data_IF_594340368867
#
_entry.id   IF_594340368867
#
_cell.length_a   1.000
_cell.length_b   1.000
_cell.length_c   1.000
_cell.angle_alpha   90.00
_cell.angle_beta   90.00
_cell.angle_gamma   90.00
#
_symmetry.space_group_name_H-M   'P 1'
#
loop_
_entity.id
_entity.type
_entity.pdbx_description
1 polymer ?
#
# COMPACT_ATOMS: atom_id res chain seq x y z
N UNK A 1 14.06 -6.22 2.22
CA UNK A 1 15.56 -4.88 1.48
C UNK A 1 16.19 -4.93 2.90
N UNK A 2 15.97 -5.49 4.06
CA UNK A 2 17.35 -5.83 5.28
C UNK A 2 18.40 -6.88 4.54
N UNK A 3 18.17 -6.89 3.41
CA UNK A 3 18.68 -8.53 2.41
C UNK A 3 19.39 -7.73 1.86
N UNK A 4 19.06 -6.51 1.21
CA UNK A 4 19.81 -6.30 -0.01
C UNK A 4 21.31 -5.59 0.66
N UNK A 5 21.40 -5.51 1.98
CA UNK A 5 23.13 -4.80 2.17
C UNK A 5 24.05 -5.58 2.74
N UNK A 6 23.80 -6.72 2.88
CA UNK A 6 24.90 -7.32 4.09
C UNK A 6 24.62 -8.70 2.90
N UNK A 7 24.41 -9.43 1.99
CA UNK A 7 24.48 -10.30 0.93
C UNK A 7 24.48 -10.46 -0.13
N UNK A 8 25.69 -10.52 -0.89
CA UNK A 8 25.75 -10.94 -1.70
C UNK A 8 24.42 -11.69 -2.32
N UNK A 9 24.24 -11.60 -3.42
CA UNK A 9 23.01 -12.73 -3.76
C UNK A 9 23.87 -13.84 -4.62
N UNK A 10 25.20 -13.73 -4.80
CA UNK A 10 25.83 -14.63 -4.92
C UNK A 10 27.15 -15.45 -4.38
N UNK A 11 27.26 -14.62 -2.93
CA UNK A 11 28.56 -14.92 -2.19
C UNK A 11 29.86 -14.22 -2.44
N UNK A 12 29.85 -13.88 -3.51
CA UNK A 12 30.75 -13.03 -4.08
C UNK A 12 31.11 -11.44 -3.29
N UNK A 13 32.44 -11.24 -3.15
CA UNK A 13 32.25 -9.34 -2.54
C UNK A 13 31.66 -8.66 -3.52
N UNK A 14 31.02 -7.49 -2.83
CA UNK A 14 30.03 -6.59 -3.60
C UNK A 14 30.80 -6.08 -4.71
N UNK A 15 30.52 -6.46 -6.09
CA UNK A 15 30.94 -5.70 -7.51
C UNK A 15 30.03 -5.55 -8.00
N UNK A 16 29.81 -5.34 -9.19
CA UNK A 16 28.59 -4.42 -10.02
C UNK A 16 27.81 -5.11 -10.52
N UNK A 17 27.50 -6.68 -10.05
CA UNK A 17 26.33 -7.38 -10.31
C UNK A 17 25.27 -7.11 -9.08
N UNK A 18 25.63 -6.54 -7.78
CA UNK A 18 25.05 -6.18 -6.52
C UNK A 18 23.39 -5.01 -6.69
N UNK A 19 24.25 -4.10 -7.75
CA UNK A 19 23.21 -3.58 -7.97
C UNK A 19 22.56 -3.37 -9.39
N UNK A 20 22.69 -4.07 -10.04
CA UNK A 20 21.96 -4.88 -11.08
C UNK A 20 20.35 -5.81 -10.55
N UNK A 21 20.86 -6.38 -9.77
CA UNK A 21 19.99 -7.37 -9.10
C UNK A 21 19.05 -6.45 -8.14
N UNK A 22 19.78 -5.72 -7.52
CA UNK A 22 18.68 -4.33 -6.79
C UNK A 22 18.10 -3.57 -7.49
N UNK A 23 18.79 -3.16 -8.60
CA UNK A 23 17.87 -2.52 -9.30
C UNK A 23 16.21 -3.50 -10.36
N UNK A 24 16.77 -4.62 -10.37
CA UNK A 24 15.77 -5.91 -11.01
C UNK A 24 14.91 -6.13 -9.71
N UNK A 25 14.94 -6.37 -8.18
CA UNK A 25 13.99 -6.06 -7.34
C UNK A 25 13.55 -4.76 -7.64
N UNK A 26 14.07 -3.48 -7.42
CA UNK A 26 12.79 -2.50 -7.26
C UNK A 26 12.25 -2.10 -8.28
N UNK A 27 12.42 -2.37 -10.32
CA UNK A 27 11.55 -2.63 -10.82
C UNK A 27 10.30 -3.42 -10.35
N UNK A 28 10.56 -4.76 -10.14
CA UNK A 28 9.39 -5.44 -9.90
C UNK A 28 8.69 -5.27 -8.45
N UNK A 29 9.14 -4.62 -7.20
CA UNK A 29 8.82 -3.92 -6.44
C UNK A 29 7.82 -2.56 -6.50
N UNK A 30 8.10 -1.98 -7.48
CA UNK A 30 7.78 -0.80 -8.00
C UNK A 30 6.35 -1.56 -8.89
N UNK A 31 6.49 -2.24 -9.46
CA UNK A 31 5.45 -2.80 -10.35
C UNK A 31 4.20 -3.37 -9.23
N UNK A 32 4.67 -4.13 -8.27
CA UNK A 32 3.49 -4.60 -7.34
C UNK A 32 3.24 -3.37 -6.55
N UNK A 33 3.70 -2.23 -6.31
CA UNK A 33 3.05 -1.35 -5.32
C UNK A 33 2.23 -0.52 -6.58
N UNK A 34 2.00 -0.36 -7.84
CA UNK A 34 1.26 0.04 -8.53
C UNK A 34 0.14 -0.95 -8.91
N UNK A 35 0.15 -1.98 -9.24
CA UNK A 35 -0.58 -3.17 -9.08
C UNK A 35 -1.91 -2.71 -7.96
N UNK A 36 -1.24 -3.08 -6.30
CA UNK A 36 -1.61 -3.20 -4.78
C UNK A 36 -2.31 -1.50 -5.03
N UNK A 37 -1.46 -0.20 -5.21
CA UNK A 37 -2.83 0.85 -5.56
C UNK A 37 -3.81 0.80 -6.19
N UNK A 38 -4.14 0.43 -7.30
CA UNK A 38 -5.04 -0.07 -8.56
C UNK A 38 -5.92 -0.94 -8.17
N UNK A 39 -5.87 -1.95 -7.07
CA UNK A 39 -6.38 -2.43 -6.32
C UNK A 39 -7.27 -2.09 -5.31
N UNK A 40 -6.15 -1.16 -4.53
CA UNK A 40 -6.71 -0.35 -3.30
C UNK A 40 -7.83 0.59 -3.70
N UNK A 41 -7.48 1.35 -4.85
CA UNK A 41 -8.62 2.04 -5.38
C UNK A 41 -9.59 1.58 -5.58
N UNK A 42 -9.71 0.13 -6.62
CA UNK A 42 -10.93 -0.06 -7.31
C UNK A 42 -12.21 -1.19 -5.96
N UNK A 43 -11.28 -2.03 -5.11
CA UNK A 43 -11.48 -2.75 -4.43
C UNK A 43 -11.35 -2.76 -3.03
N UNK A 44 -10.16 -2.53 -2.39
CA UNK A 44 -10.06 -2.46 -1.06
C UNK A 44 -10.63 -1.57 -0.02
N UNK A 45 -10.34 -0.03 -0.63
CA UNK A 45 -11.09 1.21 0.36
C UNK A 45 -12.52 1.01 -0.57
N UNK A 46 -13.15 1.26 -1.45
CA UNK A 46 -14.68 0.68 -1.66
C UNK A 46 -15.04 0.21 -0.70
N UNK A 47 -14.50 -1.22 -0.34
CA UNK A 47 -15.08 -2.64 0.63
C UNK A 47 -15.10 -1.63 1.59
N UNK A 48 -14.07 -1.10 2.07
CA UNK A 48 -14.58 -0.32 3.77
C UNK A 48 -15.18 0.54 3.90
N UNK A 49 -15.51 1.34 2.83
CA UNK A 49 -16.18 3.13 2.82
C UNK A 49 -17.82 2.95 2.24
N UNK A 50 -18.18 1.95 1.43
CA UNK A 50 -18.97 1.51 0.05
C UNK A 50 -19.96 0.77 1.06
N UNK A 51 -19.12 -0.72 1.72
CA UNK A 51 -19.89 -1.58 2.39
C UNK A 51 -20.80 -0.82 3.33
N UNK A 52 -20.25 -0.05 3.93
CA UNK A 52 -21.01 0.53 5.30
C UNK A 52 -22.31 0.90 4.98
N UNK A 53 -22.64 1.96 4.01
CA UNK A 53 -23.68 3.02 3.14
C UNK A 53 -24.86 1.83 2.94
N UNK A 54 -24.59 0.20 2.70
CA UNK A 54 -24.91 -0.45 2.39
C UNK A 54 -26.02 -1.36 3.24
N UNK A 55 -27.83 -2.07 2.40
CA UNK A 55 -28.17 -2.16 3.48
C UNK A 55 -27.87 -3.68 3.75
N UNK A 56 -28.13 -4.51 5.26
CA UNK A 56 -27.21 -5.85 4.99
C UNK A 56 -27.81 -6.65 4.41
N UNK A 57 -29.25 -6.98 3.38
CA UNK A 57 -29.42 -7.83 2.57
C UNK A 57 -28.32 -7.71 1.30
N UNK A 58 -28.18 -6.36 0.67
CA UNK A 58 -27.05 -6.25 -0.26
C UNK A 58 -25.53 -6.33 0.02
N UNK A 59 -25.12 -6.47 1.50
CA UNK A 59 -23.57 -6.63 1.56
C UNK A 59 -22.88 -7.69 0.93
N UNK A 60 -23.75 -8.79 1.20
CA UNK A 60 -23.01 -10.46 0.57
C UNK A 60 -23.09 -9.80 -1.55
N UNK A 61 -23.85 -9.39 -1.54
CA UNK A 61 -24.23 -9.09 -3.19
C UNK A 61 -22.97 -8.46 -3.60
N UNK A 62 -22.44 -7.55 -2.75
CA UNK A 62 -21.60 -6.14 -2.97
C UNK A 62 -20.26 -6.92 -2.84
N UNK A 63 -19.80 -7.54 -1.69
CA UNK A 63 -18.90 -8.16 -1.18
C UNK A 63 -18.48 -9.27 -2.60
N UNK A 64 -19.44 -9.88 -3.32
CA UNK A 64 -19.14 -10.96 -3.90
C UNK A 64 -18.74 -9.89 -5.42
N UNK A 65 -19.67 -9.18 -5.90
CA UNK A 65 -19.11 -8.40 -6.94
C UNK A 65 -17.69 -7.34 -6.84
N UNK A 66 -17.42 -7.22 -5.62
CA UNK A 66 -15.56 -6.70 -5.21
C UNK A 66 -14.69 -7.65 -5.13
N UNK A 67 -15.33 -9.02 -4.97
CA UNK A 67 -14.50 -10.22 -4.98
C UNK A 67 -14.16 -10.70 -6.67
N UNK A 68 -15.06 -10.68 -7.47
CA UNK A 68 -14.98 -10.65 -8.85
C UNK A 68 -14.55 -9.66 -9.65
N UNK A 69 -14.12 -8.52 -9.00
CA UNK A 69 -13.14 -6.98 -9.69
C UNK A 69 -11.98 -7.66 -9.18
N UNK A 70 -11.52 -7.64 -7.77
CA UNK A 70 -10.57 -8.09 -7.42
C UNK A 70 -10.10 -9.31 -8.44
N UNK A 71 -10.45 -10.05 -8.84
CA UNK A 71 -9.94 -11.47 -9.20
C UNK A 71 -9.34 -11.63 -10.87
N UNK A 72 -10.58 -10.30 -11.07
CA UNK A 72 -10.31 -9.73 -13.13
C UNK A 72 -9.20 -8.83 -12.83
N UNK A 73 -9.01 -7.69 -11.78
CA UNK A 73 -7.22 -6.53 -11.61
C UNK A 73 -6.55 -7.68 -11.25
N UNK A 74 -6.64 -9.01 -10.81
CA UNK A 74 -5.67 -9.80 -10.56
C UNK A 74 -4.86 -10.50 -11.62
N UNK A 75 -5.72 -11.35 -12.51
CA UNK A 75 -5.43 -11.97 -13.79
C UNK A 75 -5.25 -11.00 -14.70
N UNK A 76 -5.39 -9.95 -14.87
CA UNK A 76 -4.91 -8.33 -15.79
C UNK A 76 -3.54 -8.31 -15.44
N UNK A 77 -3.35 -7.73 -14.02
CA UNK A 77 -2.07 -7.87 -13.34
C UNK A 77 -0.89 -8.82 -13.98
N UNK A 78 -1.48 -9.90 -13.67
CA UNK A 78 -0.64 -11.21 -13.67
C UNK A 78 -0.22 -11.47 -15.39
N UNK A 79 -1.61 -11.42 -15.68
CA UNK A 79 -1.13 -11.25 -17.49
C UNK A 79 -0.26 -10.41 -17.93
N UNK A 80 -0.55 -9.04 -17.37
CA UNK A 80 0.75 -8.28 -17.88
C UNK A 80 1.72 -8.46 -17.68
N UNK A 81 2.04 -8.85 -16.13
CA UNK A 81 4.04 -8.90 -16.08
C UNK A 81 3.76 -10.62 -16.43
N UNK A 82 3.01 -11.36 -16.86
CA UNK A 82 3.97 -12.55 -17.66
C UNK A 82 4.34 -12.37 -19.09
N UNK A 83 3.24 -11.49 -19.72
CA UNK A 83 3.67 -10.96 -21.03
C UNK A 83 4.90 -9.78 -21.16
N UNK A 84 4.90 -9.18 -20.57
CA UNK A 84 5.86 -8.19 -20.26
C UNK A 84 7.24 -8.91 -19.91
N UNK A 85 7.15 -10.00 -19.09
CA UNK A 85 8.45 -10.48 -19.01
C UNK A 85 8.84 -11.20 -19.83
N UNK A 86 7.98 -12.26 -20.81
CA UNK A 86 8.16 -12.73 -22.30
C UNK A 86 9.06 -11.90 -23.21
N UNK A 87 8.33 -11.17 -23.18
CA UNK A 87 8.62 -9.93 -24.15
C UNK A 87 10.29 -9.40 -23.76
N UNK A 88 10.62 -8.88 -22.17
CA UNK A 88 11.59 -8.48 -21.61
C UNK A 88 12.48 -9.59 -21.65
N UNK A 89 12.32 -10.72 -21.57
CA UNK A 89 13.28 -12.29 -22.30
C UNK A 89 13.93 -12.09 -23.54
N UNK A 90 12.94 -12.45 -24.75
CA UNK A 90 13.06 -11.81 -25.82
C UNK A 90 14.16 -10.89 -26.53
N UNK A 91 14.50 -9.50 -25.17
CA UNK A 91 15.23 -8.38 -25.61
C UNK A 91 15.86 -9.11 -24.62
N UNK A 92 16.13 -9.50 -23.76
CA UNK A 92 16.72 -9.29 -22.21
C UNK A 92 17.36 -11.05 -21.98
N UNK A 93 18.12 -11.65 -22.75
CA UNK A 93 18.28 -13.07 -22.52
C UNK A 93 18.84 -13.40 -20.95
N UNK A 94 19.41 -12.22 -20.25
CA UNK A 94 19.52 -12.91 -18.43
C UNK A 94 18.12 -12.60 -17.57
N UNK A 95 17.08 -12.34 -18.07
CA UNK A 95 15.65 -12.89 -17.06
C UNK A 95 14.93 -14.27 -17.27
N UNK A 96 14.76 -14.42 -16.39
CA UNK A 96 14.73 -15.93 -15.74
C UNK A 96 13.10 -15.45 -15.68
N UNK A 97 12.61 -16.77 -16.12
CA UNK A 97 10.87 -16.93 -16.50
C UNK A 97 10.65 -17.72 -15.42
N UNK A 98 11.73 -18.87 -14.26
CA UNK A 98 11.20 -18.56 -13.24
C UNK A 98 10.87 -17.55 -12.20
N UNK A 99 11.87 -16.45 -12.64
CA UNK A 99 11.42 -15.62 -11.23
C UNK A 99 10.27 -14.55 -12.00
N UNK A 100 10.12 -14.40 -13.16
CA UNK A 100 8.62 -13.80 -13.32
C UNK A 100 7.54 -14.57 -13.41
N UNK A 101 7.68 -15.80 -13.55
CA UNK A 101 6.70 -16.76 -12.67
C UNK A 101 6.10 -16.84 -11.00
N UNK A 102 7.37 -16.85 -10.35
CA UNK A 102 7.64 -16.61 -8.86
C UNK A 102 6.68 -15.01 -8.39
N UNK A 103 7.12 -14.05 -9.23
CA UNK A 103 6.54 -12.74 -8.69
C UNK A 103 5.04 -12.57 -9.34
N UNK A 104 4.74 -13.09 -10.74
CA UNK A 104 3.25 -13.37 -10.66
C UNK A 104 2.16 -13.96 -9.73
N UNK A 105 3.14 -15.10 -9.09
CA UNK A 105 2.38 -15.94 -8.17
C UNK A 105 1.78 -15.43 -6.97
N UNK A 106 3.32 -14.25 -6.98
CA UNK A 106 3.41 -13.25 -5.45
C UNK A 106 2.22 -12.02 -5.54
N UNK A 107 2.14 -11.69 -7.05
CA UNK A 107 1.12 -10.47 -7.29
C UNK A 107 -0.61 -11.22 -6.91
N UNK A 108 -1.15 -12.36 -7.09
CA UNK A 108 -2.10 -13.14 -7.85
C UNK A 108 -2.55 -13.20 -5.54
N UNK A 109 -1.54 -14.02 -5.05
CA UNK A 109 -1.72 -14.72 -3.78
C UNK A 109 -2.21 -13.06 -3.31
N UNK A 110 -0.98 -12.26 -3.19
CA UNK A 110 -0.87 -10.72 -2.55
C UNK A 110 -2.55 -10.16 -2.55
N UNK A 111 -3.12 -10.43 -4.27
CA UNK A 111 -4.29 -9.50 -4.14
C UNK A 111 -5.21 -10.21 -3.45
N UNK A 112 -5.41 -11.31 -3.50
CA UNK A 112 -6.60 -12.41 -2.65
C UNK A 112 -6.42 -12.02 -1.21
N UNK A 113 -5.13 -12.05 -0.53
CA UNK A 113 -4.98 -11.72 0.96
C UNK A 113 -5.27 -10.59 1.28
N UNK A 114 -4.47 -9.40 0.28
CA UNK A 114 -5.64 -8.03 0.77
C UNK A 114 -7.06 -7.89 0.69
N UNK A 115 -7.83 -8.36 -0.47
CA UNK A 115 -9.11 -8.27 -0.05
C UNK A 115 -9.70 -9.47 0.81
N UNK A 116 -9.14 -10.29 1.50
CA UNK A 116 -9.65 -10.93 2.56
C UNK A 116 -9.67 -9.76 4.03
N UNK A 117 -8.01 -9.50 4.24
CA UNK A 117 -7.92 -9.31 5.60
C UNK A 117 -8.59 -7.60 5.48
N UNK A 118 -8.63 -6.95 4.15
CA UNK A 118 -9.67 -5.64 4.37
C UNK A 118 -11.36 -6.09 4.15
N UNK A 119 -11.85 -7.50 4.13
CA UNK A 119 -12.85 -7.68 4.36
C UNK A 119 -13.26 -8.07 5.47
N UNK A 120 -12.23 -8.88 6.29
CA UNK A 120 -11.99 -8.85 8.05
C UNK A 120 -12.17 -7.29 8.49
N UNK A 121 -11.36 -6.31 8.26
CA UNK A 121 -11.40 -4.97 8.50
C UNK A 121 -12.72 -4.19 8.25
N UNK A 122 -13.95 -4.61 7.02
CA UNK A 122 -14.84 -4.12 6.98
C UNK A 122 -16.08 -4.67 7.51
N UNK A 123 -15.75 -5.87 8.33
CA UNK A 123 -16.78 -6.70 9.22
C UNK A 123 -16.38 -6.06 10.60
N UNK A 124 -15.42 -5.39 11.39
CA UNK A 124 -14.63 -4.49 12.29
C UNK A 124 -14.07 -6.32 13.13
N UNK A 125 -13.94 -7.29 12.36
CA UNK A 125 -13.46 -8.62 13.19
C UNK A 125 -11.52 -7.98 13.37
N UNK A 126 -11.56 -6.86 13.66
CA UNK A 126 -10.17 -6.33 13.78
C UNK A 126 -9.06 -7.01 14.55
N UNK A 127 -9.38 -7.75 15.67
CA UNK A 127 -8.61 -9.25 16.39
C UNK A 127 -8.46 -9.72 15.19
N UNK A 128 -8.96 -10.44 14.62
CA UNK A 128 -8.77 -11.57 13.65
C UNK A 128 -7.70 -11.27 12.63
N UNK A 129 -8.05 -9.90 12.16
CA UNK A 129 -7.29 -9.02 11.33
C UNK A 129 -5.63 -8.70 11.90
N UNK A 130 -5.24 -8.55 13.30
CA UNK A 130 -4.25 -8.45 14.17
C UNK A 130 -3.78 -9.95 14.26
N UNK A 131 -4.35 -11.47 13.95
CA UNK A 131 -3.39 -12.27 14.32
C UNK A 131 -3.16 -13.21 12.91
N UNK A 132 -3.89 -12.57 11.82
CA UNK A 132 -3.34 -12.90 10.50
C UNK A 132 -2.35 -11.93 10.23
N UNK A 133 -2.12 -10.87 10.68
CA UNK A 133 -0.99 -10.01 10.25
C UNK A 133 0.31 -10.51 10.75
N UNK A 134 0.05 -10.63 12.24
CA UNK A 134 0.92 -11.58 13.35
C UNK A 134 1.58 -12.87 12.81
N UNK A 135 0.59 -13.12 12.01
CA UNK A 135 0.61 -15.34 11.71
C UNK A 135 1.57 -14.71 10.17
N UNK A 136 1.41 -13.98 9.76
CA UNK A 136 2.28 -13.64 8.09
C UNK A 136 3.28 -13.26 8.61
N UNK A 137 3.73 -12.47 9.53
CA UNK A 137 5.38 -12.02 9.50
C UNK A 137 5.59 -12.99 10.31
N UNK A 138 5.28 -13.66 11.05
CA UNK A 138 6.28 -15.20 11.91
C UNK A 138 6.38 -15.84 10.53
N UNK A 139 5.51 -16.53 9.51
CA UNK A 139 5.59 -17.04 8.55
C UNK A 139 6.48 -16.28 7.43
N UNK A 140 6.41 -15.55 7.30
CA UNK A 140 8.03 -14.60 6.02
C UNK A 140 9.03 -14.85 6.86
N UNK A 141 9.29 -13.81 8.18
CA UNK A 141 10.44 -14.65 9.24
C UNK A 141 10.92 -15.84 9.18
N UNK A 142 10.24 -16.75 9.30
CA UNK A 142 10.50 -18.31 9.27
C UNK A 142 11.17 -18.63 7.99
N UNK A 143 10.21 -18.26 7.05
CA UNK A 143 11.17 -18.91 5.64
C UNK A 143 11.98 -18.28 5.06
N UNK A 144 12.02 -16.96 5.28
CA UNK A 144 13.52 -15.85 4.96
C UNK A 144 14.39 -16.64 5.91
N UNK A 145 14.28 -17.01 7.41
CA UNK A 145 15.28 -17.58 8.03
C UNK A 145 15.91 -18.84 7.36
N UNK A 146 14.91 -19.73 7.31
CA UNK A 146 15.22 -20.77 6.63
C UNK A 146 16.09 -20.94 5.44
N UNK A 147 15.83 -19.74 4.33
CA UNK A 147 16.57 -19.50 3.01
C UNK A 147 17.69 -19.05 3.56
N UNK A 148 17.96 -17.96 4.48
CA UNK A 148 19.24 -17.85 4.50
C UNK A 148 20.63 -18.36 5.38
N UNK A 149 19.68 -19.58 6.21
CA UNK A 149 20.18 -21.04 6.30
C UNK A 149 20.88 -21.75 5.82
N UNK A 150 19.32 -21.87 4.33
CA UNK A 150 20.13 -22.76 3.35
C UNK A 150 21.24 -22.16 2.32
N UNK A 151 21.94 -20.59 2.61
CA UNK A 151 22.36 -19.83 1.41
C UNK A 151 21.74 -19.94 -0.11
N UNK A 152 20.12 -19.88 -0.13
CA UNK A 152 19.09 -20.46 -1.72
C UNK A 152 18.51 -18.53 -1.30
N UNK A 153 18.96 -17.01 -1.02
CA UNK A 153 18.61 -16.18 -1.07
C UNK A 153 18.52 -15.64 -2.83
N UNK A 154 17.75 -16.12 -3.46
CA UNK A 154 17.52 -15.19 -4.57
C UNK A 154 16.12 -14.78 -4.99
N UNK A 155 16.16 -13.78 -5.71
CA UNK A 155 14.84 -13.09 -6.15
C UNK A 155 13.66 -14.34 -6.32
N UNK A 156 13.43 -14.90 -6.99
CA UNK A 156 12.77 -15.95 -7.04
C UNK A 156 12.72 -16.93 -5.97
N UNK A 157 13.07 -16.94 -4.73
CA UNK A 157 12.90 -17.74 -3.49
C UNK A 157 12.26 -16.43 -2.15
N UNK A 158 12.39 -15.17 -2.87
CA UNK A 158 11.81 -14.37 -2.18
C UNK A 158 10.36 -14.06 -2.58
N UNK A 159 10.30 -14.02 -3.92
CA UNK A 159 8.84 -13.84 -4.46
C UNK A 159 8.18 -15.34 -3.97
N UNK A 160 8.39 -16.16 -3.80
CA UNK A 160 8.06 -17.60 -3.62
C UNK A 160 7.77 -17.53 -1.85
N UNK A 161 8.43 -17.15 -1.25
CA UNK A 161 8.49 -16.95 0.09
C UNK A 161 7.19 -15.98 0.75
N UNK A 162 7.09 -14.92 0.08
CA UNK A 162 6.06 -14.09 0.51
C UNK A 162 4.93 -14.75 -0.18
N UNK A 163 4.69 -15.19 -1.13
CA UNK A 163 3.50 -15.68 -2.19
C UNK A 163 2.92 -17.05 -1.32
N UNK A 164 4.24 -18.02 -0.79
CA UNK A 164 3.17 -19.05 -0.12
C UNK A 164 2.98 -18.09 1.30
N UNK A 165 3.78 -17.25 1.89
CA UNK A 165 2.93 -17.22 3.20
C UNK A 165 1.64 -15.91 3.29
N UNK A 166 1.52 -15.87 1.85
CA UNK A 166 0.20 -15.15 1.76
C UNK A 166 -0.83 -15.94 1.28
N UNK A 167 -0.41 -17.55 0.94
CA UNK A 167 -1.04 -19.11 1.19
C UNK A 167 -1.75 -19.42 1.92
N UNK A 168 -0.77 -19.38 2.81
CA UNK A 168 -0.84 -19.89 4.29
C UNK A 168 -2.18 -18.78 4.95
N UNK A 169 -1.91 -17.76 4.88
CA UNK A 169 -2.99 -17.01 5.59
C UNK A 169 -4.52 -16.97 4.55
N UNK A 170 -4.20 -16.53 3.66
CA UNK A 170 -5.59 -17.15 2.85
C UNK A 170 -6.57 -18.42 3.20
N UNK A 171 -5.77 -19.39 3.47
CA UNK A 171 -6.20 -20.63 3.99
C UNK A 171 -6.52 -20.58 4.95
N UNK A 172 -5.71 -20.11 6.81
CA UNK A 172 -6.27 -19.73 7.52
C UNK A 172 -7.57 -18.97 7.66
N UNK A 173 -7.86 -17.88 6.90
CA UNK A 173 -9.02 -16.70 7.10
C UNK A 173 -10.73 -17.51 6.14
N UNK A 174 -9.99 -18.49 5.64
CA UNK A 174 -10.94 -19.06 4.54
C UNK A 174 -11.45 -20.63 5.61
N UNK A 175 -10.43 -20.89 5.78
CA UNK A 175 -10.93 -22.15 6.96
C UNK A 175 -11.74 -21.24 8.50
N UNK A 176 -11.22 -20.42 9.01
CA UNK A 176 -11.88 -19.65 10.28
C UNK A 176 -12.90 -19.28 10.27
N UNK A 177 -13.29 -18.65 8.95
CA UNK A 177 -14.51 -17.90 8.36
C UNK A 177 -15.34 -18.44 7.46
N UNK A 178 -15.31 -19.54 7.09
CA UNK A 178 -16.17 -20.17 6.40
C UNK A 178 -17.77 -20.37 6.31
N UNK A 179 -17.92 -20.40 7.01
CA UNK A 179 -19.56 -19.67 7.15
C UNK A 179 -19.65 -18.97 6.66
N UNK A 180 -18.92 -17.31 7.39
CA UNK A 180 -19.41 -16.06 6.66
C UNK A 180 -19.04 -15.57 5.32
N UNK A 181 -18.38 -16.47 4.43
CA UNK A 181 -18.21 -16.71 3.08
C UNK A 181 -19.49 -17.48 2.18
N UNK A 182 -20.66 -18.46 2.88
CA UNK A 182 -21.29 -19.13 2.61
C UNK A 182 -22.44 -18.19 1.76
N UNK A 183 -22.74 -16.96 1.71
CA UNK A 183 -23.52 -15.76 0.71
C UNK A 183 -22.44 -15.42 -0.44
N UNK A 184 -21.58 -16.13 -0.16
CA UNK A 184 -20.60 -15.04 -1.39
C UNK A 184 -20.53 -16.30 -2.43
N UNK A 185 -20.51 -17.58 -1.48
CA UNK A 185 -20.27 -19.00 -2.35
C UNK A 185 -21.44 -19.01 -3.54
N UNK A 186 -22.37 -18.80 -2.38
CA UNK A 186 -24.47 -19.06 -3.24
C UNK A 186 -24.21 -18.35 -4.47
N UNK A 187 -23.76 -16.95 -4.16
CA UNK A 187 -24.29 -16.11 -5.15
C UNK A 187 -22.82 -16.42 -6.65
N UNK A 188 -22.04 -16.77 -6.37
CA UNK A 188 -20.34 -17.36 -7.08
C UNK A 188 -20.95 -18.26 -7.76
N UNK A 189 -21.81 -19.66 -7.10
CA UNK A 189 -22.67 -20.48 -7.96
C UNK A 189 -23.87 -20.06 -8.75
N UNK A 190 -24.54 -19.20 -8.63
CA UNK A 190 -25.67 -18.90 -9.38
C UNK A 190 -24.91 -17.90 -10.61
N UNK A 191 -24.28 -17.40 -10.48
CA UNK A 191 -23.38 -16.41 -11.66
C UNK A 191 -23.05 -17.33 -12.40
N UNK A 192 -22.63 -19.16 -11.94
CA UNK A 192 -22.27 -20.26 -13.01
C UNK A 192 -21.16 -19.99 -13.05
N UNK A 193 -20.19 -19.70 -12.33
CA UNK A 193 -18.31 -19.55 -12.26
C UNK A 193 -17.90 -20.69 -11.13
N UNK A 194 -19.13 -21.44 -10.18
CA UNK A 194 -19.05 -22.57 -9.79
C UNK A 194 -19.91 -23.20 -9.67
N UNK A 195 -19.00 -24.28 -10.75
CA UNK A 195 -20.33 -25.36 -11.54
C UNK A 195 -20.04 -26.60 -10.95
N UNK A 196 -18.73 -26.78 -9.60
CA UNK A 196 -18.83 -27.95 -8.66
C UNK A 196 -19.68 -28.46 -7.61
N UNK A 197 -20.20 -29.42 -7.92
CA UNK A 197 -21.10 -30.24 -7.23
C UNK A 197 -22.87 -29.65 -7.00
N UNK A 198 -23.61 -30.18 -7.74
CA UNK A 198 -25.38 -30.27 -8.00
C UNK A 198 -26.35 -30.88 -6.93
N UNK A 199 -25.20 -31.71 -5.71
CA UNK A 199 -26.12 -32.43 -5.29
C UNK A 199 -26.25 -32.28 -3.80
N UNK A 200 -26.39 -30.77 -3.62
CA UNK A 200 -26.84 -30.59 -2.05
C UNK A 200 -27.77 -29.08 -2.33
N UNK A 201 -28.61 -28.96 -3.43
CA UNK A 201 -29.01 -27.66 -3.62
C UNK A 201 -30.77 -27.90 -3.34
N UNK A 202 -31.18 -29.15 -3.20
CA UNK A 202 -32.63 -29.02 -3.62
C UNK A 202 -33.03 -29.02 -1.84
N UNK A 203 -32.55 -28.03 -1.27
CA UNK A 203 -33.33 -28.03 -0.11
C UNK A 203 -33.58 -26.54 0.78
N UNK A 204 -33.23 -25.27 -0.40
CA UNK A 204 -33.64 -23.91 0.12
C UNK A 204 -34.23 -23.50 -1.19
N UNK A 205 -35.70 -23.58 -1.29
CA UNK A 205 -36.57 -22.93 -1.50
C UNK A 205 -37.03 -21.23 -1.30
N UNK A 206 -35.64 -20.71 -1.35
CA UNK A 206 -35.73 -19.01 -1.05
C UNK A 206 -35.90 -18.11 -2.28
N UNK A 207 -36.77 -17.42 -2.16
CA UNK A 207 -36.84 -16.62 -2.88
C UNK A 207 -35.54 -14.98 -3.37
N UNK A 208 -34.53 -15.76 -3.87
CA UNK A 208 -33.33 -14.96 -4.23
C UNK A 208 -33.91 -14.20 -5.64
N UNK A 209 -34.02 -12.87 -5.37
CA UNK A 209 -34.47 -12.36 -6.59
C UNK A 209 -32.57 -12.31 -7.45
N UNK A 210 -32.83 -12.85 -8.50
CA UNK A 210 -31.68 -13.21 -9.09
C UNK A 210 -30.90 -12.12 -9.26
N UNK A 211 -29.64 -11.74 -9.43
CA UNK A 211 -28.63 -10.15 -9.19
C UNK A 211 -29.12 -9.83 -10.83
N UNK A 212 -29.57 -8.57 -10.92
CA UNK A 212 -29.76 -8.37 -11.79
C UNK A 212 -29.05 -7.46 -12.72
N UNK A 213 -28.70 -8.05 -13.91
CA UNK A 213 -27.31 -7.25 -14.54
C UNK A 213 -27.43 -5.91 -14.42
N UNK A 214 -28.27 -5.24 -14.08
CA UNK A 214 -28.61 -3.96 -14.07
C UNK A 214 -28.03 -2.91 -12.35
N UNK A 215 -28.44 -4.14 -11.95
CA UNK A 215 -27.27 -3.66 -10.40
C UNK A 215 -25.92 -4.02 -10.88
N UNK A 216 -25.61 -5.02 -10.92
CA UNK A 216 -24.01 -5.00 -11.88
C UNK A 216 -23.97 -3.78 -12.43
N UNK A 217 -24.15 -3.18 -13.24
CA UNK A 217 -23.60 -2.27 -14.25
C UNK A 217 -23.63 -0.65 -13.48
N UNK A 218 -24.70 -0.82 -12.74
CA UNK A 218 -25.16 0.34 -11.48
C UNK A 218 -23.66 0.19 -10.47
N UNK A 219 -23.08 -0.82 -10.06
CA UNK A 219 -22.18 -1.27 -8.98
C UNK A 219 -21.09 -0.75 -9.84
N UNK A 220 -20.68 -0.89 -10.97
CA UNK A 220 -19.72 -0.83 -11.67
C UNK A 220 -19.35 0.19 -11.96
N UNK A 221 -20.39 1.38 -12.48
CA UNK A 221 -20.47 2.88 -12.52
C UNK A 221 -19.87 3.45 -11.45
N UNK A 222 -20.64 3.32 -10.47
CA UNK A 222 -20.17 3.67 -8.90
C UNK A 222 -18.65 3.87 -8.51
N UNK A 223 -18.08 2.63 -8.80
CA UNK A 223 -16.86 2.23 -8.32
C UNK A 223 -16.06 2.19 -9.38
N UNK A 224 -15.89 2.53 -10.59
CA UNK A 224 -15.35 3.34 -11.48
C UNK A 224 -14.95 4.81 -11.23
N UNK A 225 -15.93 5.73 -10.83
CA UNK A 225 -16.10 6.92 -10.49
C UNK A 225 -15.20 7.15 -9.37
N UNK A 226 -15.49 6.23 -8.14
CA UNK A 226 -15.16 6.89 -6.83
C UNK A 226 -13.45 6.30 -7.21
N UNK A 227 -13.36 4.44 -8.09
CA UNK A 227 -11.68 4.40 -8.04
C UNK A 227 -11.10 5.22 -9.00
N UNK A 228 -11.41 5.92 -9.75
CA UNK A 228 -10.47 6.71 -10.61
C UNK A 228 -9.95 7.65 -9.77
N UNK A 229 -10.51 8.20 -9.25
CA UNK A 229 -10.63 9.20 -8.23
C UNK A 229 -8.89 8.38 -6.96
N UNK A 230 -9.60 8.03 -6.62
CA UNK A 230 -8.64 6.60 -5.80
C UNK A 230 -7.33 6.45 -6.33
N UNK A 231 -7.41 6.23 -7.90
CA UNK A 231 -6.20 5.89 -8.35
C UNK A 231 -5.04 7.01 -8.86
N UNK A 232 -6.41 7.85 -9.06
CA UNK A 232 -5.48 9.63 -9.32
C UNK A 232 -4.90 9.99 -8.21
N UNK A 233 -5.65 10.15 -7.18
CA UNK A 233 -5.12 10.08 -5.62
C UNK A 233 -4.10 9.53 -5.46
N UNK A 234 -3.67 8.08 -5.81
CA UNK A 234 -2.17 7.52 -4.93
C UNK A 234 -1.50 7.38 -6.56
N UNK A 235 -1.59 7.81 -7.62
CA UNK A 235 -0.77 8.13 -8.30
C UNK A 235 -0.19 9.43 -8.14
N UNK A 236 -0.75 10.23 -7.64
CA UNK A 236 0.40 11.91 -7.30
C UNK A 236 0.82 11.29 -5.69
N UNK A 237 -0.05 10.84 -4.92
CA UNK A 237 0.96 10.77 -3.52
C UNK A 237 2.36 10.04 -4.11
N UNK A 238 2.29 9.02 -5.24
CA UNK A 238 3.28 8.10 -5.05
C UNK A 238 4.29 8.77 -5.71
N UNK A 239 3.88 9.58 -6.51
CA UNK A 239 4.84 10.23 -7.51
C UNK A 239 5.47 11.00 -7.11
N UNK A 240 4.97 12.56 -6.03
CA UNK A 240 5.14 12.82 -4.38
C UNK A 240 6.57 12.42 -3.97
N UNK A 241 5.74 10.91 -3.38
CA UNK A 241 7.14 10.19 -3.05
C UNK A 241 8.45 10.12 -3.06
N UNK A 242 8.56 9.74 -4.66
CA UNK A 242 9.84 9.07 -5.61
C UNK A 242 10.04 9.81 -6.14
N UNK A 243 9.48 11.72 -6.30
CA UNK A 243 9.99 12.33 -7.40
C UNK A 243 11.38 12.85 -6.88
N UNK A 244 11.97 12.75 -5.72
CA UNK A 244 13.20 13.47 -5.78
C UNK A 244 14.39 11.92 -5.90
N UNK A 245 14.08 10.96 -5.93
CA UNK A 245 14.55 9.59 -6.16
C UNK A 245 15.10 9.59 -7.67
N UNK A 246 14.10 9.89 -8.17
CA UNK A 246 14.23 10.20 -9.84
C UNK A 246 15.09 11.36 -10.15
N UNK A 247 15.05 12.35 -9.36
CA UNK A 247 14.98 14.20 -9.43
C UNK A 247 16.67 13.88 -9.35
N UNK A 248 17.31 13.25 -8.15
CA UNK A 248 18.42 13.09 -7.72
C UNK A 248 19.08 11.92 -8.68
N UNK A 249 19.07 10.82 -9.29
CA UNK A 249 19.24 10.15 -10.25
C UNK A 249 19.37 10.73 -11.68
N UNK A 250 18.48 11.89 -12.07
CA UNK A 250 18.66 12.66 -13.54
C UNK A 250 19.56 13.47 -12.96
N UNK A 251 19.35 14.77 -12.13
CA UNK A 251 20.73 15.59 -12.09
C UNK A 251 22.21 15.31 -11.35
N UNK A 252 22.18 14.57 -10.49
CA UNK A 252 23.46 14.41 -10.01
C UNK A 252 23.90 13.14 -10.39
N UNK A 253 23.49 11.82 -9.49
CA UNK A 253 23.68 10.40 -9.58
C UNK A 253 23.41 9.44 -9.20
N UNK A 254 23.38 8.04 -9.61
CA UNK A 254 22.75 7.43 -8.90
C UNK A 254 23.13 6.48 -7.24
N UNK A 255 24.37 7.60 -7.10
CA UNK A 255 24.82 7.13 -5.75
C UNK A 255 24.30 8.04 -4.94
N UNK A 256 24.01 9.21 -5.06
CA UNK A 256 22.99 10.31 -4.31
C UNK A 256 21.76 10.06 -4.44
N UNK A 257 21.03 9.50 -5.57
CA UNK A 257 19.70 8.54 -5.16
C UNK A 257 19.41 7.30 -4.30
N UNK A 258 20.50 6.74 -4.46
CA UNK A 258 20.69 5.24 -3.36
C UNK A 258 20.64 5.75 -1.81
N UNK A 259 21.44 6.76 -2.17
CA UNK A 259 21.01 7.58 -0.31
C UNK A 259 20.39 7.90 0.39
N UNK A 260 19.32 8.48 -0.79
CA UNK A 260 18.09 9.35 -0.57
C UNK A 260 16.98 8.32 -0.70
N UNK A 261 17.63 7.15 -1.43
CA UNK A 261 16.38 5.66 -1.13
C UNK A 261 16.60 5.46 0.37
N UNK A 262 17.72 5.00 0.61
CA UNK A 262 18.14 4.44 1.89
C UNK A 262 17.58 4.71 3.20
N UNK A 263 17.38 6.55 3.16
CA UNK A 263 17.42 7.16 4.50
C UNK A 263 15.52 7.05 3.92
N UNK A 264 15.06 7.17 2.97
CA UNK A 264 13.52 7.45 2.99
C UNK A 264 13.13 5.52 3.34
N UNK A 265 13.92 4.89 3.02
CA UNK A 265 13.17 3.84 3.35
C UNK A 265 13.38 3.20 5.17
N UNK A 266 14.36 3.72 5.67
CA UNK A 266 14.21 3.88 7.06
C UNK A 266 12.87 4.85 7.87
N UNK A 267 12.84 5.98 7.10
CA UNK A 267 11.49 6.83 7.50
C UNK A 267 9.98 5.89 7.51
N UNK A 268 10.16 4.98 6.24
CA UNK A 268 8.97 4.29 5.74
C UNK A 268 9.35 3.16 7.09
N UNK A 269 9.69 2.63 7.87
CA UNK A 269 9.66 1.95 8.74
C UNK A 269 9.02 1.96 9.74
N UNK A 270 8.04 3.05 9.83
CA UNK A 270 6.93 3.90 10.15
C UNK A 270 5.92 3.46 9.91
N UNK A 271 5.69 3.21 8.70
CA UNK A 271 4.59 2.81 7.84
C UNK A 271 3.45 1.71 8.10
N UNK A 272 4.00 0.63 9.00
CA UNK A 272 3.26 -0.61 9.43
C UNK A 272 2.22 0.13 10.76
N UNK A 273 2.90 1.05 11.25
CA UNK A 273 2.25 1.74 12.50
C UNK A 273 0.91 2.57 11.76
N UNK A 274 1.58 3.10 11.17
CA UNK A 274 0.81 4.27 10.40
C UNK A 274 -0.25 3.36 9.50
N UNK A 275 0.18 2.16 8.80
CA UNK A 275 -1.02 1.60 7.76
C UNK A 275 -2.27 1.23 8.74
N UNK A 276 -1.27 0.54 10.28
CA UNK A 276 -1.91 0.01 11.17
C UNK A 276 -3.87 0.73 11.46
N UNK A 277 -3.22 1.96 12.03
CA UNK A 277 -3.95 2.76 13.07
C UNK A 277 -5.32 3.27 11.93
N UNK A 278 -4.73 3.55 10.74
CA UNK A 278 -5.40 3.99 9.47
C UNK A 278 -6.28 3.08 9.34
N UNK A 279 -6.01 1.67 8.86
CA UNK A 279 -7.14 0.61 8.83
C UNK A 279 -7.62 0.44 9.49
N UNK A 280 -7.70 0.70 10.57
CA UNK A 280 -8.59 0.90 11.57
C UNK A 280 -9.87 2.03 12.20
N UNK A 281 -9.16 2.62 11.70
CA UNK A 281 -9.80 4.33 11.77
C UNK A 281 -10.46 4.52 10.83
N UNK A 282 -10.51 4.10 9.07
CA UNK A 282 -11.01 3.92 7.98
C UNK A 282 -12.51 3.49 8.48
N UNK A 283 -12.55 2.03 8.55
CA UNK A 283 -13.89 2.00 9.22
C UNK A 283 -14.63 2.58 10.15
N UNK A 284 -14.46 2.79 11.03
CA UNK A 284 -14.55 3.57 12.44
C UNK A 284 -15.30 5.64 11.85
N UNK A 285 -14.45 5.83 11.30
CA UNK A 285 -15.14 6.74 10.60
C UNK A 285 -16.11 7.33 9.84
N UNK A 286 -16.44 5.79 8.89
CA UNK A 286 -17.27 5.85 8.22
C UNK A 286 -18.44 5.58 8.98
N UNK A 287 -18.74 4.42 9.92
CA UNK A 287 -19.80 4.28 11.29
C UNK A 287 -20.00 5.66 11.86
N UNK A 288 -18.99 6.31 12.32
CA UNK A 288 -19.26 7.36 12.78
C UNK A 288 -19.58 8.53 12.37
N UNK A 289 -19.48 8.85 11.38
CA UNK A 289 -20.48 9.49 10.36
C UNK A 289 -21.46 8.83 9.88
N UNK A 290 -22.30 7.91 9.77
CA UNK A 290 -23.50 7.46 9.52
C UNK A 290 -24.33 7.72 11.13
N UNK A 291 -23.82 7.63 12.31
CA UNK A 291 -24.36 7.20 13.78
C UNK A 291 -24.38 9.03 14.03
N UNK A 292 -23.59 9.87 14.03
CA UNK A 292 -23.30 10.70 14.48
C UNK A 292 -23.21 11.84 13.78
N UNK A 293 -23.31 12.19 12.55
CA UNK A 293 -22.92 12.54 11.48
C UNK A 293 -21.48 13.60 11.37
N UNK A 294 -21.51 14.73 11.07
CA UNK A 294 -20.01 15.02 10.66
C UNK A 294 -19.50 15.42 12.15
N UNK A 295 -20.21 15.99 13.19
CA UNK A 295 -19.81 16.33 14.55
C UNK A 295 -19.29 15.40 14.71
N UNK A 296 -19.93 13.95 15.42
CA UNK A 296 -19.06 12.64 15.74
C UNK A 296 -17.68 12.30 15.14
N UNK A 297 -17.82 12.56 13.70
CA UNK A 297 -16.68 11.88 12.95
C UNK A 297 -15.71 13.41 13.05
N UNK A 298 -15.99 14.74 12.78
CA UNK A 298 -14.73 15.85 13.68
C UNK A 298 -14.67 15.35 14.90
N UNK A 299 -14.76 14.81 15.84
CA UNK A 299 -14.08 14.90 17.30
C UNK A 299 -13.39 13.78 17.06
N UNK A 300 -13.51 12.38 16.27
CA UNK A 300 -12.85 11.08 16.59
C UNK A 300 -11.49 11.91 15.47
N UNK A 301 -11.92 11.93 14.39
CA UNK A 301 -10.78 12.93 13.22
C UNK A 301 -9.29 13.69 14.47
N UNK A 302 -9.89 14.57 14.87
CA UNK A 302 -8.89 14.93 15.55
C UNK A 302 -8.27 14.56 16.26
N UNK A 303 -8.99 13.39 17.06
CA UNK A 303 -8.56 13.11 18.38
C UNK A 303 -7.07 11.96 17.61
N UNK A 304 -7.39 10.78 16.55
CA UNK A 304 -7.05 9.95 16.19
C UNK A 304 -5.29 10.90 15.21
N UNK A 305 -5.97 12.37 14.41
CA UNK A 305 -4.77 12.99 13.65
C UNK A 305 -3.86 13.49 14.47
N UNK A 306 -3.94 13.82 15.44
CA UNK A 306 -3.12 14.54 16.71
C UNK A 306 -2.31 13.46 17.34
N UNK A 307 -3.01 12.06 18.01
CA UNK A 307 -2.46 11.19 18.67
C UNK A 307 -1.83 10.72 17.48
N UNK A 308 -1.76 10.74 16.07
CA UNK A 308 -0.69 9.46 15.24
C UNK A 308 0.25 10.79 15.22
N UNK A 309 -0.28 11.71 14.84
CA UNK A 309 1.00 13.04 14.78
C UNK A 309 1.82 12.56 15.94
N UNK A 310 1.58 12.97 17.03
CA UNK A 310 2.39 12.90 18.20
C UNK A 310 3.38 11.94 18.57
N UNK A 311 2.76 10.59 18.03
CA UNK A 311 3.21 8.79 17.82
C UNK A 311 4.37 9.16 16.68
N UNK A 312 3.83 10.02 15.25
CA UNK A 312 5.13 10.16 14.45
C UNK A 312 6.40 11.14 14.65
N UNK A 313 5.83 12.34 15.71
CA UNK A 313 6.97 13.22 16.28
C UNK A 313 8.01 12.28 17.31
N UNK A 314 7.44 11.72 17.75
CA UNK A 314 8.44 10.50 18.95
C UNK A 314 9.23 9.85 17.93
N UNK A 315 8.68 9.04 17.00
CA UNK A 315 9.74 8.52 15.75
C UNK A 315 10.40 9.58 15.35
N UNK A 316 10.00 10.56 15.17
CA UNK A 316 11.32 11.83 14.23
C UNK A 316 12.46 12.06 15.09
N UNK A 317 11.76 12.18 16.32
CA UNK A 317 12.67 12.17 17.76
C UNK A 317 13.79 11.13 17.84
N UNK A 318 13.45 9.70 17.52
CA UNK A 318 14.02 8.83 17.56
C UNK A 318 15.16 8.85 15.96
N UNK A 319 14.70 8.97 15.28
CA UNK A 319 15.85 9.23 14.08
C UNK A 319 17.02 10.05 13.82
N UNK A 320 16.54 11.37 14.74
CA UNK A 320 17.50 12.05 15.59
C UNK A 320 19.09 11.84 15.93
N UNK A 321 18.45 10.50 17.04
CA UNK A 321 19.81 9.77 17.70
C UNK A 321 20.31 8.17 17.09
N UNK A 322 19.14 8.16 16.29
CA UNK A 322 19.40 6.65 16.00
C UNK A 322 19.24 6.50 14.08
N UNK A 323 19.32 7.69 13.58
CA UNK A 323 19.04 7.35 12.27
C UNK A 323 20.85 7.24 11.45
N UNK A 324 21.60 7.78 11.98
CA UNK A 324 23.18 6.81 11.34
C UNK A 324 23.20 5.57 12.01
N UNK A 325 23.21 5.14 12.93
CA UNK A 325 23.24 3.51 13.55
C UNK A 325 22.08 2.84 12.85
N UNK A 326 21.08 2.74 12.36
CA UNK A 326 20.14 2.34 12.05
C UNK A 326 20.48 2.19 9.89
N UNK A 327 21.25 3.18 9.65
CA UNK A 327 21.88 3.26 8.87
C UNK A 327 22.94 2.49 8.32
N UNK A 328 23.84 2.44 9.43
CA UNK A 328 25.16 1.54 9.38
C UNK A 328 24.92 0.20 9.75
N UNK A 329 23.38 -0.09 10.41
CA UNK A 329 23.30 -2.06 10.76
C UNK A 329 22.49 -1.93 9.85
N UNK A 330 21.60 -1.21 8.56
CA UNK A 330 21.01 -1.88 7.38
C UNK A 330 21.66 -1.82 6.07
N UNK A 331 22.18 -0.60 5.98
CA UNK A 331 22.99 -0.48 5.11
C UNK A 331 24.93 -1.21 4.71
N UNK A 332 25.44 -1.05 5.92
CA UNK A 332 26.57 -1.35 6.11
C UNK A 332 27.64 -0.37 6.03
N UNK A 333 28.51 -0.64 6.68
CA UNK A 333 29.87 0.41 6.82
C UNK A 333 30.66 1.00 5.86
N UNK A 334 29.75 0.37 4.44
CA UNK A 334 30.55 1.07 3.41
C UNK A 334 29.26 2.31 2.84
N UNK A 335 28.50 2.77 3.35
CA UNK A 335 27.09 3.77 3.24
C UNK A 335 28.15 4.52 3.95
N UNK A 336 28.35 4.40 5.94
CA UNK A 336 29.23 5.40 6.75
C UNK A 336 30.44 6.44 6.25
N UNK A 337 31.21 5.38 4.73
CA UNK A 337 32.34 5.89 4.54
C UNK A 337 31.90 7.04 3.45
N UNK A 338 31.17 6.61 3.12
CA UNK A 338 30.71 7.51 1.34
C UNK A 338 29.63 8.50 1.87
N UNK A 339 28.95 8.52 3.33
CA UNK A 339 28.61 9.85 3.94
C UNK A 339 29.24 10.82 4.74
N UNK A 340 30.53 9.82 5.19
CA UNK A 340 31.44 10.80 5.89
C UNK A 340 32.39 11.66 4.67
N UNK A 341 32.25 11.10 3.42
CA UNK A 341 33.19 11.95 2.74
C UNK A 341 32.09 13.10 1.44
N UNK A 342 30.90 12.69 1.95
CA UNK A 342 30.50 13.75 0.96
C UNK A 342 29.39 14.63 1.61
N UNK A 343 28.91 14.24 2.92
CA UNK A 343 28.06 14.70 3.82
C UNK A 343 28.04 14.59 5.28
N UNK A 344 28.63 15.91 5.82
CA UNK A 344 29.65 16.23 7.22
C UNK A 344 28.20 15.97 8.18
N UNK A 345 27.10 15.31 7.97
CA UNK A 345 25.83 15.07 9.28
C UNK A 345 24.91 14.15 8.95
N UNK A 346 25.48 12.58 8.85
CA UNK A 346 24.50 12.21 8.56
C UNK A 346 23.59 11.19 9.18
N UNK A 347 23.25 12.19 9.96
CA UNK A 347 21.88 12.12 10.94
C UNK A 347 20.96 12.85 10.44
N UNK A 348 20.99 13.83 9.73
CA UNK A 348 20.02 14.70 9.35
C UNK A 348 19.65 14.64 8.61
N UNK A 349 19.78 13.76 7.23
CA UNK A 349 18.69 13.39 6.14
C UNK A 349 17.28 12.55 6.27
N UNK A 350 17.62 11.43 7.23
CA UNK A 350 16.46 10.93 7.52
C UNK A 350 15.27 11.58 8.55
N UNK A 351 16.45 12.39 9.68
CA UNK A 351 15.76 13.15 10.37
C UNK A 351 14.73 14.51 9.71
N UNK A 352 15.38 14.94 8.72
CA UNK A 352 15.03 15.78 7.88
C UNK A 352 13.38 15.33 7.42
N UNK A 353 13.55 14.14 6.61
CA UNK A 353 12.69 13.14 5.56
C UNK A 353 11.80 12.91 6.65
N UNK A 354 11.91 12.44 7.62
CA UNK A 354 11.20 12.03 8.98
C UNK A 354 10.19 12.83 9.50
N UNK A 355 10.41 14.49 9.37
CA UNK A 355 9.41 15.40 9.74
C UNK A 355 8.13 15.78 9.01
N UNK A 356 8.35 14.98 7.71
CA UNK A 356 7.23 14.96 6.61
C UNK A 356 5.93 13.47 7.79
N UNK A 357 6.55 12.63 8.60
CA UNK A 357 5.72 11.71 8.93
C UNK A 357 4.73 12.49 9.90
N UNK A 358 4.95 13.10 10.80
CA UNK A 358 4.23 13.73 11.43
C UNK A 358 2.98 14.47 10.47
N UNK A 359 2.87 15.48 9.78
CA UNK A 359 2.50 15.96 8.79
C UNK A 359 1.14 14.84 8.25
N UNK A 360 1.99 13.92 7.28
CA UNK A 360 1.61 12.13 6.74
C UNK A 360 0.50 11.78 7.33
N UNK A 361 1.16 11.78 8.64
CA UNK A 361 0.04 10.96 9.47
C UNK A 361 -1.44 11.30 9.73
N UNK A 362 -1.31 12.94 10.25
CA UNK A 362 -2.22 13.55 9.96
C UNK A 362 -3.12 14.04 8.73
N UNK A 363 -2.46 14.18 7.81
CA UNK A 363 -3.09 13.85 6.44
C UNK A 363 -3.73 12.84 6.14
N UNK A 364 -3.59 11.36 6.58
CA UNK A 364 -3.86 10.42 6.45
C UNK A 364 -5.26 10.47 6.91
N UNK A 365 -5.59 10.83 8.21
CA UNK A 365 -6.71 10.80 9.07
C UNK A 365 -7.83 11.56 8.05
N UNK A 366 -6.97 12.87 7.73
CA UNK A 366 -7.76 13.79 7.41
C UNK A 366 -8.48 13.17 5.95
N UNK A 367 -7.53 12.23 5.88
CA UNK A 367 -7.61 11.92 3.90
C UNK A 367 -9.30 10.49 4.01
N UNK A 368 -9.25 9.41 5.11
CA UNK A 368 -10.09 8.70 5.75
C UNK A 368 -11.47 9.20 6.26
N UNK A 369 -11.38 10.80 7.04
CA UNK A 369 -12.23 11.24 7.36
C UNK A 369 -13.47 12.02 5.79
N UNK A 370 -12.89 12.94 4.69
CA UNK A 370 -12.73 13.04 3.56
C UNK A 370 -13.32 11.96 2.60
N UNK A 371 -12.90 10.88 2.78
CA UNK A 371 -13.97 9.16 2.33
C UNK A 371 -15.00 8.88 2.78
N UNK A 372 -14.85 9.19 3.76
CA UNK A 372 -16.22 8.69 4.88
C UNK A 372 -17.13 9.97 4.26
N UNK A 373 -16.95 10.83 4.26
CA UNK A 373 -18.02 11.83 3.89
C UNK A 373 -18.48 11.94 2.68
N UNK A 374 -17.86 10.76 1.51
CA UNK A 374 -17.97 10.75 0.19
C UNK A 374 -17.02 11.52 -0.48
N UNK A 375 -15.89 12.58 0.22
CA UNK A 375 -15.43 13.58 -0.47
C UNK A 375 -13.97 13.51 -1.44
N UNK A 376 -14.06 12.18 -2.09
CA UNK A 376 -12.71 11.44 -2.72
C UNK A 376 -11.91 12.58 -3.33
N UNK A 377 -12.63 13.63 -4.52
CA UNK A 377 -12.11 14.63 -5.23
C UNK A 377 -11.06 15.37 -4.17
N UNK A 378 -11.40 15.82 -3.22
CA UNK A 378 -10.72 16.67 -2.47
C UNK A 378 -8.98 15.74 -2.01
N UNK A 379 -8.71 14.57 -1.75
CA UNK A 379 -8.18 13.82 -1.51
C UNK A 379 -6.66 13.92 -2.92
N UNK A 380 -7.38 13.73 -4.05
CA UNK A 380 -6.71 13.75 -4.93
C UNK A 380 -6.26 15.07 -5.71
N UNK A 381 -7.44 16.02 -5.55
CA UNK A 381 -6.87 17.39 -5.47
C UNK A 381 -5.60 18.12 -4.27
N UNK A 382 -5.70 17.77 -3.37
CA UNK A 382 -4.54 17.51 -2.09
C UNK A 382 -3.44 16.82 -2.18
N UNK A 383 -3.55 15.87 -3.43
CA UNK A 383 -2.27 15.45 -3.75
C UNK A 383 -1.44 15.63 -5.05
N UNK A 384 -2.62 15.68 -5.83
CA UNK A 384 -1.96 16.61 -7.37
C UNK A 384 -1.25 18.45 -6.58
N UNK A 385 -2.00 18.86 -5.38
CA UNK A 385 -1.07 20.21 -5.28
C UNK A 385 0.55 19.95 -4.26
N UNK A 386 0.02 18.57 -3.95
CA UNK A 386 1.89 17.96 -3.02
C UNK A 386 2.81 18.32 -4.15
N UNK A 387 2.17 17.16 -5.19
CA UNK A 387 2.84 17.24 -7.01
C UNK A 387 3.72 18.19 -7.82
N UNK A 388 2.56 18.92 -7.35
CA UNK A 388 2.90 20.77 -8.40
C UNK A 388 3.73 21.53 -7.32
N UNK A 389 4.06 21.37 -5.82
CA UNK A 389 5.02 21.48 -5.08
C UNK A 389 6.37 21.06 -4.83
N UNK A 390 6.13 19.96 -5.10
CA UNK A 390 7.43 18.61 -5.44
C UNK A 390 8.31 19.54 -6.87
N UNK A 391 7.35 19.06 -7.71
CA UNK A 391 7.60 19.38 -9.32
C UNK A 391 8.24 21.02 -9.07
N UNK A 392 7.60 22.06 -9.11
CA UNK A 392 7.79 23.24 -8.78
C UNK A 392 9.38 23.57 -8.01
N UNK A 393 9.16 23.35 -6.59
CA UNK A 393 10.66 23.40 -6.26
C UNK A 393 11.69 22.53 -6.72
N UNK A 394 11.61 21.50 -7.34
CA UNK A 394 12.66 20.72 -8.12
C UNK A 394 13.25 21.35 -9.07
N UNK A 395 12.08 22.11 -9.89
CA UNK A 395 12.39 22.73 -10.89
C UNK A 395 13.26 24.25 -10.72
N UNK A 396 13.01 24.95 -9.83
CA UNK A 396 13.81 26.43 -9.23
C UNK A 396 15.39 25.43 -8.47
N UNK A 397 15.29 24.67 -8.35
CA UNK A 397 16.68 23.93 -7.86
C UNK A 397 17.37 23.84 -8.65
N UNK A 398 18.61 24.75 -8.62
CA UNK A 398 20.21 25.41 -9.67
C UNK A 398 21.03 23.91 -9.34
N UNK A 399 21.50 24.03 -8.07
CA UNK A 399 22.15 22.79 -7.34
C UNK A 399 21.39 22.04 -6.25
N UNK A 400 21.16 20.53 -6.78
CA UNK A 400 20.21 19.93 -6.06
C UNK A 400 21.15 19.24 -4.75
N UNK A 401 20.72 19.13 -3.57
CA UNK A 401 21.56 18.55 -2.64
C UNK A 401 20.60 17.80 -1.75
N UNK A 402 20.94 16.70 -0.90
CA UNK A 402 19.52 15.68 -0.40
C UNK A 402 19.52 16.32 0.69
N UNK A 403 19.66 17.38 0.95
CA UNK A 403 19.05 18.23 2.39
C UNK A 403 17.96 19.15 1.84
N UNK A 404 18.31 19.74 0.86
CA UNK A 404 17.25 20.65 0.63
C UNK A 404 16.13 19.23 -0.27
N UNK A 405 16.28 18.47 -0.67
CA UNK A 405 15.26 17.56 -1.54
C UNK A 405 14.86 17.14 -0.15
N UNK A 406 15.18 16.75 1.01
CA UNK A 406 14.76 16.47 1.97
C UNK A 406 13.77 17.49 2.81
N UNK A 407 14.08 18.49 2.92
CA UNK A 407 13.02 19.36 3.33
C UNK A 407 11.94 19.85 2.43
N UNK A 408 12.46 19.92 0.97
CA UNK A 408 11.27 19.92 -0.11
C UNK A 408 9.76 18.95 -0.25
N UNK A 409 10.64 17.73 0.43
CA UNK A 409 9.35 16.79 0.34
C UNK A 409 8.86 16.98 1.48
N UNK A 410 9.07 17.30 2.89
CA UNK A 410 8.44 17.55 4.36
C UNK A 410 7.47 18.99 3.80
N UNK A 411 8.28 20.15 3.11
CA UNK A 411 7.26 21.59 2.73
C UNK A 411 5.84 20.55 1.39
N UNK A 412 5.96 19.69 0.34
CA UNK A 412 5.10 19.13 -0.09
C UNK A 412 4.00 18.47 0.35
N UNK A 413 4.64 18.06 1.67
CA UNK A 413 3.85 16.81 2.56
C UNK A 413 3.07 17.95 3.65
N UNK A 414 3.46 18.96 4.10
CA UNK A 414 2.73 19.87 4.90
C UNK A 414 1.77 20.55 3.77
N UNK A 415 2.01 20.82 2.18
CA UNK A 415 1.14 21.54 1.65
C UNK A 415 -0.56 20.66 1.25
N UNK A 416 0.29 18.78 1.41
CA UNK A 416 -0.99 18.45 1.06
C UNK A 416 -2.14 18.38 2.16
N UNK A 417 -1.20 18.22 3.21
CA UNK A 417 -2.01 18.17 4.48
C UNK A 417 -2.86 19.82 5.15
N UNK A 418 -1.98 21.04 4.84
CA UNK A 418 -2.85 22.20 4.57
C UNK A 418 -4.32 22.31 3.59
N UNK A 419 -4.09 21.47 2.59
CA UNK A 419 -5.18 21.41 1.60
C UNK A 419 -6.02 20.45 1.77
N UNK A 420 -5.91 19.18 2.68
CA UNK A 420 -6.96 18.27 3.31
C UNK A 420 -8.09 19.03 4.16
N UNK A 421 -6.79 19.67 5.44
CA UNK A 421 -7.79 20.62 6.34
C UNK A 421 -8.42 21.57 5.85
N UNK A 422 -7.84 22.63 4.84
CA UNK A 422 -8.87 23.21 3.90
C UNK A 422 -10.26 22.93 3.76
N UNK A 423 -9.98 21.68 2.73
CA UNK A 423 -11.32 20.93 2.16
C UNK A 423 -12.23 20.45 3.45
N UNK A 424 -11.34 19.67 4.64
CA UNK A 424 -12.57 19.25 5.52
C UNK A 424 -13.26 20.94 6.27
N UNK A 425 -12.35 21.45 6.44
CA UNK A 425 -13.15 22.49 6.60
C UNK A 425 -14.38 23.15 6.03
N UNK A 426 -13.77 23.44 4.84
CA UNK A 426 -14.73 24.66 4.25
C UNK A 426 -15.92 23.75 3.68
N UNK A 427 -16.29 22.35 3.42
CA UNK A 427 -17.35 20.93 3.61
C UNK A 427 -18.19 21.66 4.85
N UNK A 428 -17.29 21.83 6.02
CA UNK A 428 -18.28 22.09 6.93
C UNK A 428 -19.49 23.70 6.99
N UNK A 429 -19.16 24.33 6.59
CA UNK A 429 -19.85 25.51 6.14
C UNK A 429 -21.28 25.40 5.39
N UNK A 430 -20.93 24.31 4.52
CA UNK A 430 -22.04 23.86 3.55
C UNK A 430 -23.10 23.05 3.85
N UNK A 431 -22.82 22.23 4.69
CA UNK A 431 -23.50 20.94 5.62
C UNK A 431 -24.44 21.59 6.70
N UNK A 432 -24.01 23.10 7.21
CA UNK A 432 -24.90 23.38 8.26
C UNK A 432 -25.89 24.35 7.68
N UNK A 433 -25.90 24.55 6.67
CA UNK A 433 -26.90 25.76 5.55
C UNK A 433 -27.75 24.78 4.88
#
# INVERSE_FOLDING_TARGET
MIIGGRFNLNGAPMGAGSNADLGHYLAYFSMLLLGMAVLDAFVTIPMTYLMHNRKETEKPRFSTFLLLMCLAISVLFVGLVLLGGAVAQMRYSNLSLVTVAAFAFLMATQSIREFLTRWLLAHLKTGHYAVCEVAYLLFYLTFIAIAIYGQQIFLTTVFSIIGISNLLIIGIIWWRHSESFAPIRSTLRHVGLLKFSAAADDLEGSNSKSASWSDFTTNLKEQFYFGSWLALDSLFALTTVYFFNWFLLLKIDAAASGIYGACMTIVLLANPLLNGVVSVFAPMAAIEYQESGKAGLNRITWKYATGLAMLMSLFVVLLWFAGGPLIKLFYGTSYDQFFAEHYSGENRIPFLIGLSMPLNAAAYIIACSLLACGQIKYNCFSSLVGLLVVVSLGAVMRKPDLVTCALCFSIATGAILACRVWFYWSHRIESEN
#
